data_IF_796592752775
#
_entry.id   IF_796592752775
#
_cell.length_a   1.000
_cell.length_b   1.000
_cell.length_c   1.000
_cell.angle_alpha   90.00
_cell.angle_beta   90.00
_cell.angle_gamma   90.00
#
_symmetry.space_group_name_H-M   'P 1'
#
loop_
_entity.id
_entity.type
_entity.pdbx_description
1 polymer ?
#
# COMPACT_ATOMS: atom_id res chain seq x y z
N UNK A 1 -21.66 8.95 -3.38
CA UNK A 1 -20.31 9.30 -4.25
C UNK A 1 -19.70 7.61 -3.81
N UNK A 2 -19.55 7.17 -5.09
CA UNK A 2 -18.61 5.57 -4.78
C UNK A 2 -16.88 6.42 -5.01
N UNK A 3 -16.53 6.65 -3.92
CA UNK A 3 -14.96 6.68 -3.97
C UNK A 3 -14.41 5.58 -4.40
N UNK A 4 -13.55 5.87 -5.14
CA UNK A 4 -12.61 5.18 -6.19
C UNK A 4 -12.43 3.50 -5.35
N UNK A 5 -13.16 3.00 -5.23
CA UNK A 5 -13.08 1.19 -4.64
C UNK A 5 -11.40 0.85 -4.77
N UNK A 6 -10.67 1.18 -5.49
CA UNK A 6 -9.45 0.58 -5.87
C UNK A 6 -8.38 1.64 -5.05
N UNK A 7 -8.63 2.32 -4.53
CA UNK A 7 -7.33 3.44 -4.28
C UNK A 7 -7.76 3.97 -2.74
N UNK A 8 -7.06 3.18 -1.72
CA UNK A 8 -7.56 3.50 -0.18
C UNK A 8 -6.04 4.22 0.16
N UNK A 9 -6.59 5.35 0.87
CA UNK A 9 -5.39 5.99 1.67
C UNK A 9 -4.54 4.81 2.84
N UNK A 10 -3.71 5.16 3.06
CA UNK A 10 -2.44 4.49 4.21
C UNK A 10 -3.09 3.84 5.25
N UNK A 11 -3.83 4.74 5.63
CA UNK A 11 -4.93 4.57 7.17
C UNK A 11 -6.05 3.29 6.84
N UNK A 12 -6.79 3.25 5.80
CA UNK A 12 -7.68 2.39 5.41
C UNK A 12 -6.92 0.91 5.19
N UNK A 13 -5.45 0.98 4.36
CA UNK A 13 -5.05 -0.21 4.06
C UNK A 13 -4.39 -0.56 5.44
N UNK A 14 -4.26 -0.07 6.40
CA UNK A 14 -3.39 -0.37 7.06
C UNK A 14 -4.63 -1.24 8.43
N UNK A 15 -5.71 -0.48 8.35
CA UNK A 15 -6.85 -1.09 8.93
C UNK A 15 -7.48 -2.46 8.13
N UNK A 16 -7.11 -2.89 7.36
CA UNK A 16 -7.77 -3.63 6.53
C UNK A 16 -6.88 -5.13 6.18
N UNK A 17 -5.75 -4.82 5.56
CA UNK A 17 -4.75 -5.79 5.96
C UNK A 17 -3.89 -5.72 6.84
N UNK A 18 -3.63 -5.19 8.09
CA UNK A 18 -3.64 -5.68 9.33
C UNK A 18 -1.58 -5.06 8.90
N UNK A 19 -1.63 -3.71 8.38
CA UNK A 19 -0.34 -3.73 7.72
C UNK A 19 -0.06 -2.29 9.14
N UNK A 20 1.43 -2.22 9.48
CA UNK A 20 1.64 -1.13 10.37
C UNK A 20 1.50 0.23 9.43
N UNK A 21 1.09 1.36 10.18
CA UNK A 21 0.79 2.17 9.59
C UNK A 21 1.93 3.19 9.38
N UNK A 22 2.92 3.33 10.25
CA UNK A 22 4.53 3.51 10.39
C UNK A 22 5.00 2.82 9.36
N UNK A 23 5.23 1.93 9.23
CA UNK A 23 5.51 1.27 8.22
C UNK A 23 5.37 1.64 6.61
N UNK A 24 4.20 1.95 6.85
CA UNK A 24 3.47 2.13 5.23
C UNK A 24 4.03 3.68 5.08
N UNK A 25 3.81 4.72 6.13
CA UNK A 25 4.10 5.90 5.72
C UNK A 25 5.68 6.11 5.54
N UNK A 26 6.49 5.08 6.27
CA UNK A 26 8.28 5.16 5.96
C UNK A 26 8.21 4.69 4.66
N UNK A 27 7.60 3.95 3.93
CA UNK A 27 7.97 3.47 2.84
C UNK A 27 7.24 4.43 1.64
N UNK A 28 6.07 5.10 2.01
CA UNK A 28 5.91 6.46 1.17
C UNK A 28 6.70 7.50 1.24
N UNK A 29 7.86 7.31 2.19
CA UNK A 29 8.96 8.62 1.87
C UNK A 29 9.77 8.28 0.96
N UNK A 30 10.48 6.92 1.02
CA UNK A 30 11.08 6.91 0.15
C UNK A 30 11.18 6.63 -0.76
N UNK A 31 12.32 7.00 -1.57
CA UNK A 31 12.24 6.92 -3.67
C UNK A 31 12.37 5.68 -4.19
N UNK A 32 12.85 4.59 -3.67
CA UNK A 32 12.54 3.34 -3.85
C UNK A 32 11.28 2.53 -3.38
N UNK A 33 10.53 1.84 -3.44
CA UNK A 33 9.14 1.11 -2.86
C UNK A 33 8.35 -0.15 -4.22
N UNK A 34 8.56 -1.32 -3.63
CA UNK A 34 7.53 -2.02 -4.35
C UNK A 34 5.87 -1.73 -3.97
N UNK A 35 6.18 -1.00 -2.98
CA UNK A 35 4.18 -0.43 -2.56
C UNK A 35 3.62 0.56 -3.74
N UNK A 36 3.04 0.25 -4.08
CA UNK A 36 2.12 0.92 -5.32
C UNK A 36 1.20 2.00 -4.71
N UNK A 37 2.04 3.47 -4.31
CA UNK A 37 1.52 4.85 -3.86
C UNK A 37 1.15 5.28 -5.31
N UNK A 38 -0.27 6.20 -5.30
CA UNK A 38 -0.39 6.69 -6.35
C UNK A 38 -0.66 8.30 -5.68
N UNK A 39 0.15 9.16 -6.34
CA UNK A 39 -0.30 10.58 -5.79
C UNK A 39 -1.51 11.50 -6.21
N UNK A 40 -2.77 11.51 -5.85
CA UNK A 40 -4.21 11.89 -5.92
C UNK A 40 -4.01 13.28 -5.65
N UNK A 41 -3.80 14.82 -6.33
CA UNK A 41 -3.87 15.85 -6.07
C UNK A 41 -2.41 16.14 -5.09
N UNK A 42 -2.82 16.37 -3.64
CA UNK A 42 -1.83 16.62 -2.37
C UNK A 42 -1.82 15.12 -1.57
N UNK A 43 -2.82 14.32 -1.98
CA UNK A 43 -3.45 13.10 -1.14
C UNK A 43 -2.30 11.84 -1.91
N UNK A 44 -1.56 11.22 -0.90
CA UNK A 44 -1.11 10.03 -1.22
C UNK A 44 -2.13 8.84 -1.05
N UNK A 45 -2.57 8.00 -1.72
CA UNK A 45 -3.41 6.63 -1.91
C UNK A 45 -2.35 5.40 -2.54
N UNK A 46 -2.91 4.35 -1.88
CA UNK A 46 -2.38 2.98 -2.62
C UNK A 46 -3.51 2.58 -3.58
N UNK A 47 -2.74 2.09 -4.41
CA UNK A 47 -3.67 0.93 -5.27
C UNK A 47 -3.95 -0.17 -4.86
N UNK A 48 -4.85 -0.67 -4.76
CA UNK A 48 -5.47 -1.98 -3.77
C UNK A 48 -5.08 -3.21 -4.55
N UNK A 49 -5.26 -3.37 -5.81
CA UNK A 49 -5.40 -4.69 -6.48
C UNK A 49 -3.97 -4.88 -7.06
N UNK A 50 -3.11 -3.96 -7.12
CA UNK A 50 -1.82 -4.06 -7.05
C UNK A 50 -0.91 -4.31 -5.67
N UNK A 51 -1.38 -3.95 -4.49
CA UNK A 51 -0.65 -4.19 -3.25
C UNK A 51 -1.52 -5.67 -3.11
N UNK A 52 -2.14 -6.13 -3.56
CA UNK A 52 -3.06 -7.49 -3.31
C UNK A 52 -1.98 -8.35 -4.28
N UNK A 53 -1.60 -8.58 -5.59
CA UNK A 53 -0.96 -8.94 -6.07
C UNK A 53 0.77 -9.00 -5.23
N UNK A 54 0.91 -7.84 -5.09
CA UNK A 54 2.64 -7.55 -3.97
C UNK A 54 2.41 -8.51 -2.91
N UNK A 55 1.75 -8.82 -2.38
CA UNK A 55 1.37 -9.05 -1.49
C UNK A 55 1.22 -11.05 -1.21
N UNK A 56 0.50 -10.97 -2.44
CA UNK A 56 0.49 -12.72 -2.87
C UNK A 56 1.90 -13.65 -3.37
N UNK A 57 2.76 -12.26 -4.22
CA UNK A 57 4.06 -12.68 -4.56
C UNK A 57 5.06 -12.73 -3.21
N UNK A 58 5.16 -11.77 -2.59
CA UNK A 58 5.84 -11.98 -1.26
C UNK A 58 5.49 -12.89 -0.44
N UNK A 59 4.38 -13.60 -0.23
CA UNK A 59 3.67 -14.37 0.45
C UNK A 59 4.11 -15.67 -0.10
N UNK A 60 4.05 -15.95 -1.42
CA UNK A 60 4.52 -16.80 -2.23
C UNK A 60 6.52 -17.26 -2.12
N UNK A 61 6.87 -15.74 -2.15
CA UNK A 61 8.26 -16.33 -1.89
C UNK A 61 9.15 -16.23 -0.90
N UNK A 62 7.98 -16.33 0.39
CA UNK A 62 8.31 -15.90 1.76
C UNK A 62 8.87 -14.73 2.06
N UNK A 63 8.97 -13.43 1.21
CA UNK A 63 9.42 -12.46 1.69
C UNK A 63 8.37 -11.34 2.26
N UNK A 64 9.78 -10.42 3.54
CA UNK A 64 8.64 -9.56 4.04
C UNK A 64 8.41 -8.57 3.05
N UNK A 65 7.23 -8.18 3.60
CA UNK A 65 6.72 -6.60 2.52
C UNK A 65 7.76 -5.73 2.46
N UNK A 66 7.90 -5.54 4.10
CA UNK A 66 9.47 -4.48 4.63
C UNK A 66 10.42 -5.12 4.33
N UNK A 67 11.80 -4.14 4.22
CA UNK A 67 12.88 -4.76 4.35
C UNK A 67 13.16 -3.58 5.78
#
# INVERSE_FOLDING_TARGET
>A
MKGNQYLLSIVEVSRQYNIPRDKLYSESRKKTTEIPFIVIGSAKKIHVPLLEKLLTEKAMNKESLFK
#
